data_IF_436540345174
#
_entry.id   IF_436540345174
#
_cell.length_a   1.000
_cell.length_b   1.000
_cell.length_c   1.000
_cell.angle_alpha   90.00
_cell.angle_beta   90.00
_cell.angle_gamma   90.00
#
_symmetry.space_group_name_H-M   'P 1'
#
loop_
_entity.id
_entity.type
_entity.pdbx_description
1 polymer ?
#
# COMPACT_ATOMS: atom_id res chain seq x y z
N UNK A 1 -19.72 -12.29 -7.74
CA UNK A 1 -19.26 -12.20 -8.77
C UNK A 1 -18.27 -10.39 -8.42
N UNK A 2 -17.03 -9.79 -8.29
CA UNK A 2 -16.87 -8.41 -8.23
C UNK A 2 -16.75 -7.58 -9.53
N UNK A 3 -16.70 -6.28 -9.56
CA UNK A 3 -17.49 -5.67 -10.88
C UNK A 3 -16.44 -4.48 -10.24
N UNK A 4 -16.13 -3.60 -11.64
CA UNK A 4 -15.60 -2.59 -11.51
C UNK A 4 -16.69 -1.34 -12.23
N UNK A 5 -16.91 -0.30 -11.15
CA UNK A 5 -18.12 0.59 -11.87
C UNK A 5 -16.96 1.61 -11.69
N UNK A 6 -16.84 2.96 -12.90
CA UNK A 6 -15.91 4.11 -13.27
C UNK A 6 -16.99 5.30 -12.66
N UNK A 7 -16.39 6.41 -12.34
CA UNK A 7 -17.56 7.75 -12.11
C UNK A 7 -16.14 8.80 -11.90
N UNK A 8 -17.05 10.16 -13.64
CA UNK A 8 -16.12 10.92 -13.27
C UNK A 8 -15.97 11.70 -12.32
N UNK A 9 -15.20 12.12 -11.62
CA UNK A 9 -14.91 13.44 -10.25
C UNK A 9 -15.39 14.69 -11.05
N UNK A 10 -15.29 15.87 -10.19
CA UNK A 10 -15.18 17.12 -10.62
C UNK A 10 -14.23 17.68 -10.89
N UNK A 11 -13.03 17.30 -10.23
CA UNK A 11 -11.46 17.85 -10.83
C UNK A 11 -11.51 16.97 -12.29
N UNK A 12 -12.58 16.33 -12.80
CA UNK A 12 -12.28 15.71 -14.46
C UNK A 12 -11.21 14.29 -14.40
N UNK A 13 -10.84 13.62 -12.83
CA UNK A 13 -10.60 12.39 -12.72
C UNK A 13 -10.89 11.46 -12.86
N UNK A 14 -10.92 10.39 -12.91
CA UNK A 14 -12.13 8.81 -12.68
C UNK A 14 -11.44 8.13 -11.21
N UNK A 15 -12.50 7.97 -10.65
CA UNK A 15 -12.51 6.90 -10.04
C UNK A 15 -12.95 5.72 -9.93
N UNK A 16 -12.59 4.60 -9.37
CA UNK A 16 -13.12 3.56 -9.88
C UNK A 16 -13.06 2.73 -8.53
N UNK A 17 -14.29 2.09 -8.71
CA UNK A 17 -14.97 1.42 -7.56
C UNK A 17 -15.09 -0.16 -8.11
N UNK A 18 -14.63 -0.96 -6.87
CA UNK A 18 -14.89 -2.30 -6.86
C UNK A 18 -16.37 -2.55 -6.37
N UNK A 19 -17.40 -3.18 -6.46
CA UNK A 19 -18.53 -3.46 -6.23
C UNK A 19 -18.25 -5.42 -6.30
N UNK A 20 -19.00 -5.89 -4.96
CA UNK A 20 -19.35 -7.42 -4.83
C UNK A 20 -20.43 -7.70 -3.95
N UNK A 21 -20.97 -9.10 -4.11
CA UNK A 21 -21.89 -9.49 -2.77
C UNK A 21 -20.47 -10.47 -1.67
N UNK A 22 -20.98 -10.19 -0.53
CA UNK A 22 -19.85 -10.95 0.47
C UNK A 22 -20.48 -12.34 0.50
N UNK A 23 -19.35 -12.96 0.41
CA UNK A 23 -19.42 -14.45 0.52
C UNK A 23 -20.03 -14.96 -0.81
N UNK A 24 -20.08 -14.76 -2.19
CA UNK A 24 -20.70 -14.84 -3.10
C UNK A 24 -21.93 -15.57 -3.23
N UNK A 25 -22.46 -15.40 -1.85
CA UNK A 25 -24.27 -15.83 -2.06
C UNK A 25 -25.21 -14.66 -2.10
N UNK A 26 -26.37 -15.31 -2.61
CA UNK A 26 -27.49 -14.79 -3.70
C UNK A 26 -28.15 -13.53 -2.47
N UNK A 27 -27.97 -13.64 -1.46
CA UNK A 27 -28.02 -12.12 0.01
C UNK A 27 -27.10 -11.63 0.66
N UNK A 28 -26.40 -12.09 -0.18
CA UNK A 28 -25.06 -11.66 0.25
C UNK A 28 -24.79 -9.60 0.61
N UNK A 29 -24.68 -9.03 1.20
CA UNK A 29 -24.53 -8.15 1.36
C UNK A 29 -23.22 -6.92 0.66
N UNK A 30 -23.86 -5.98 -0.39
CA UNK A 30 -23.03 -5.28 -1.34
C UNK A 30 -22.58 -4.66 -0.32
N UNK A 31 -20.72 -4.89 -1.15
CA UNK A 31 -19.48 -4.44 -0.59
C UNK A 31 -19.11 -3.56 -1.85
N UNK A 32 -18.39 -2.50 -1.22
CA UNK A 32 -17.87 -1.85 -2.02
C UNK A 32 -15.83 -0.86 -1.86
N UNK A 33 -15.42 -0.64 -2.42
CA UNK A 33 -13.94 0.01 -2.03
C UNK A 33 -13.33 0.87 -3.33
N UNK A 34 -13.20 2.14 -2.87
CA UNK A 34 -13.38 3.01 -4.09
C UNK A 34 -11.66 3.57 -4.42
N UNK A 35 -11.29 3.59 -5.05
CA UNK A 35 -9.79 4.25 -4.92
C UNK A 35 -10.43 5.39 -6.22
N UNK A 36 -9.50 6.66 -6.08
CA UNK A 36 -9.37 8.10 -6.69
C UNK A 36 -7.91 8.52 -6.23
N UNK A 37 -7.20 8.09 -5.44
CA UNK A 37 -5.95 8.44 -5.03
C UNK A 37 -4.97 8.70 -6.56
N UNK A 38 -4.81 9.62 -7.09
CA UNK A 38 -4.02 9.25 -8.05
C UNK A 38 -4.56 9.46 -9.73
N UNK A 39 -3.44 9.13 -10.99
CA UNK A 39 -4.44 9.42 -12.06
C UNK A 39 -5.26 8.44 -12.27
N UNK A 40 -6.08 8.55 -13.27
CA UNK A 40 -7.16 7.71 -14.37
C UNK A 40 -6.60 6.25 -13.91
N UNK A 41 -5.30 5.99 -15.09
CA UNK A 41 -5.03 4.66 -14.81
C UNK A 41 -3.91 4.01 -14.18
N UNK A 42 -3.62 5.09 -12.47
CA UNK A 42 -3.62 3.91 -11.58
C UNK A 42 -4.87 3.86 -10.59
N UNK A 43 -5.95 4.53 -10.70
CA UNK A 43 -7.14 3.90 -9.96
C UNK A 43 -7.82 2.88 -10.70
N UNK A 44 -7.86 2.75 -12.02
CA UNK A 44 -8.22 1.45 -12.77
C UNK A 44 -7.10 0.19 -12.14
N UNK A 45 -5.79 0.50 -12.50
CA UNK A 45 -4.84 -0.40 -11.95
C UNK A 45 -5.45 -1.00 -10.92
N UNK A 46 -5.44 -0.04 -9.45
CA UNK A 46 -6.02 -0.46 -8.15
C UNK A 46 -6.60 -1.16 -8.24
N UNK A 47 -7.70 -1.06 -8.54
CA UNK A 47 -9.20 -1.62 -8.95
C UNK A 47 -9.33 -2.72 -9.35
N UNK A 48 -8.34 -3.20 -10.47
CA UNK A 48 -8.38 -4.26 -11.34
C UNK A 48 -7.64 -5.44 -10.15
N UNK A 49 -6.63 -4.65 -9.96
CA UNK A 49 -5.98 -5.93 -8.68
C UNK A 49 -6.44 -5.89 -7.44
N UNK A 50 -7.48 -5.19 -6.82
CA UNK A 50 -8.01 -4.98 -5.96
C UNK A 50 -9.59 -6.54 -6.01
N UNK A 51 -9.92 -5.87 -7.54
CA UNK A 51 -11.04 -6.60 -7.81
C UNK A 51 -10.49 -8.49 -7.82
N UNK A 52 -9.44 -8.75 -8.28
CA UNK A 52 -8.63 -10.10 -8.05
C UNK A 52 -8.48 -10.57 -7.18
N UNK A 53 -8.02 -10.08 -6.15
CA UNK A 53 -8.18 -9.87 -4.25
C UNK A 53 -8.92 -10.49 -4.13
N UNK A 54 -10.10 -10.13 -4.50
CA UNK A 54 -11.68 -10.20 -3.46
C UNK A 54 -12.11 -11.56 -4.73
N UNK A 55 -11.69 -12.30 -5.65
CA UNK A 55 -12.19 -12.88 -6.29
C UNK A 55 -11.29 -13.93 -5.43
N UNK A 56 -9.58 -13.76 -5.50
CA UNK A 56 -9.40 -14.86 -4.60
C UNK A 56 -9.64 -15.03 -3.25
N UNK A 57 -9.75 -14.42 -2.41
CA UNK A 57 -10.38 -14.70 -1.10
C UNK A 57 -11.99 -14.89 -1.40
N UNK A 58 -12.45 -15.38 -1.96
CA UNK A 58 -14.09 -16.13 -1.91
C UNK A 58 -14.88 -15.12 -2.04
N UNK A 59 -14.67 -14.19 -2.46
CA UNK A 59 -15.60 -12.64 -2.53
C UNK A 59 -15.85 -12.47 -0.84
N UNK A 60 -14.62 -12.30 -0.20
CA UNK A 60 -14.76 -11.72 0.81
C UNK A 60 -13.72 -10.83 0.74
N UNK A 61 -13.81 -9.94 2.07
CA UNK A 61 -12.89 -8.75 1.80
C UNK A 61 -10.78 -9.68 1.77
N UNK A 62 -10.35 -9.15 1.10
CA UNK A 62 -8.65 -10.02 1.24
C UNK A 62 -8.35 -9.39 2.52
N UNK A 63 -7.40 -11.03 3.59
CA UNK A 63 -7.30 -10.53 4.40
C UNK A 63 -6.24 -9.41 4.79
N UNK A 64 -6.18 -9.19 5.96
CA UNK A 64 -6.01 -7.51 6.67
C UNK A 64 -5.83 -6.67 6.00
N UNK A 65 -6.74 -6.82 4.79
CA UNK A 65 -7.68 -5.25 4.16
C UNK A 65 -8.40 -4.51 4.89
N UNK A 66 -8.49 -3.39 5.40
CA UNK A 66 -9.09 -2.62 5.63
C UNK A 66 -9.84 -1.07 4.78
N UNK A 67 -11.25 -1.26 4.62
CA UNK A 67 -11.78 -0.12 3.61
C UNK A 67 -11.35 1.13 4.03
N UNK A 68 -10.60 1.22 2.88
CA UNK A 68 -10.16 2.71 2.33
C UNK A 68 -9.08 3.16 2.92
N UNK A 69 -8.53 2.12 3.59
CA UNK A 69 -6.76 2.44 4.29
C UNK A 69 -6.09 1.06 3.34
N UNK A 70 -6.48 0.09 2.55
CA UNK A 70 -6.04 -1.51 2.18
C UNK A 70 -5.08 -2.17 3.32
N UNK A 71 -4.29 -2.39 2.97
CA UNK A 71 -3.27 -3.57 3.92
C UNK A 71 -2.85 -2.76 5.05
N UNK A 72 -3.90 -2.63 5.95
CA UNK A 72 -3.12 -2.42 7.36
C UNK A 72 -3.49 -3.56 8.35
N UNK A 73 -2.27 -3.29 9.24
CA UNK A 73 -2.14 -4.33 10.55
C UNK A 73 -2.97 -3.37 11.35
N UNK A 74 -4.02 -4.49 12.04
CA UNK A 74 -4.93 -3.56 12.98
C UNK A 74 -4.28 -3.29 14.13
N UNK A 75 -3.97 -1.77 14.91
CA UNK A 75 -3.83 -1.26 15.80
C UNK A 75 -3.68 -2.36 17.42
N UNK A 76 -3.64 -3.01 17.79
CA UNK A 76 -3.76 -4.01 18.38
C UNK A 76 -3.64 -5.10 18.61
N UNK A 77 -3.16 -6.04 17.57
CA UNK A 77 -2.36 -7.17 17.48
C UNK A 77 -1.09 -7.02 17.41
N UNK A 78 -0.04 -5.93 18.29
CA UNK A 78 0.62 -5.89 18.48
C UNK A 78 1.02 -7.30 19.64
N UNK A 79 1.27 -8.03 19.65
CA UNK A 79 1.72 -8.74 20.64
C UNK A 79 3.04 -7.98 21.42
N UNK A 80 2.84 -7.82 22.42
CA UNK A 80 4.12 -7.20 23.45
C UNK A 80 5.15 -8.45 23.44
N UNK A 81 5.26 -9.04 23.16
CA UNK A 81 6.17 -10.20 23.28
C UNK A 81 7.50 -10.16 21.71
N UNK A 82 6.69 -9.74 20.49
CA UNK A 82 6.76 -9.56 19.40
C UNK A 82 7.67 -8.13 19.29
N UNK A 83 8.92 -7.96 19.02
CA UNK A 83 9.84 -7.14 18.30
C UNK A 83 8.80 -6.47 17.24
N UNK A 84 8.76 -5.22 17.18
CA UNK A 84 7.84 -4.40 15.89
C UNK A 84 8.74 -4.69 14.76
N UNK A 85 8.44 -5.03 13.91
CA UNK A 85 8.91 -5.35 12.41
C UNK A 85 9.91 -3.64 11.96
N UNK A 86 10.57 -4.04 11.63
CA UNK A 86 11.64 -3.36 10.72
C UNK A 86 10.17 -2.59 9.97
N UNK A 87 10.79 -1.25 9.44
CA UNK A 87 10.30 -0.60 8.06
C UNK A 87 10.21 -1.23 6.85
N UNK A 88 11.24 -1.66 6.71
CA UNK A 88 11.83 -2.63 5.16
C UNK A 88 11.05 -3.90 5.00
N UNK A 89 11.19 -4.63 5.99
CA UNK A 89 10.65 -5.83 6.32
C UNK A 89 8.64 -5.72 6.08
N UNK A 90 7.98 -4.32 6.77
CA UNK A 90 6.90 -4.39 6.33
C UNK A 90 6.55 -3.87 4.96
N UNK A 91 7.24 -2.90 4.02
CA UNK A 91 7.08 -2.98 3.04
C UNK A 91 7.60 -3.56 2.01
N UNK A 92 8.17 -4.81 2.34
CA UNK A 92 8.43 -6.04 1.74
C UNK A 92 6.94 -7.24 1.78
N UNK A 93 6.74 -7.22 2.16
CA UNK A 93 5.48 -8.17 3.41
C UNK A 93 4.42 -7.39 2.15
N UNK A 94 4.09 -6.27 2.39
CA UNK A 94 2.76 -5.39 1.84
C UNK A 94 3.40 -5.61 0.04
N UNK A 95 4.08 -5.50 -0.46
CA UNK A 95 4.76 -5.92 -1.39
C UNK A 95 4.85 -7.07 -2.04
N UNK A 96 4.49 -8.02 -1.56
CA UNK A 96 4.74 -9.42 -1.61
C UNK A 96 2.62 -9.67 -1.54
N UNK A 97 2.01 -9.04 -0.67
CA UNK A 97 0.65 -9.58 -0.54
C UNK A 97 -0.31 -8.69 -1.93
N UNK A 98 0.51 -8.03 -2.30
CA UNK A 98 -0.26 -7.19 -3.86
C UNK A 98 0.03 -8.46 -5.35
N UNK A 99 -1.57 -8.95 -5.30
CA UNK A 99 -1.55 -10.35 -6.16
C UNK A 99 -1.28 -9.44 -7.62
N UNK A 100 -1.74 -8.28 -8.14
CA UNK A 100 -1.85 -8.00 -9.65
C UNK A 100 -0.85 -7.33 -9.66
N UNK A 101 0.71 -6.93 -9.07
CA UNK A 101 2.38 -6.33 -9.32
C UNK A 101 3.03 -7.15 -10.77
N UNK A 102 3.20 -7.16 -11.67
CA UNK A 102 3.70 -7.70 -12.74
C UNK A 102 5.47 -7.62 -12.44
N UNK A 103 6.00 -8.63 -12.34
CA UNK A 103 7.14 -9.04 -11.85
C UNK A 103 8.20 -7.89 -12.16
N UNK A 104 7.85 -6.81 -13.03
CA UNK A 104 9.00 -5.75 -13.15
C UNK A 104 8.36 -4.68 -12.59
N UNK A 105 7.52 -4.26 -12.32
CA UNK A 105 6.62 -3.47 -10.76
C UNK A 105 7.20 -3.97 -9.57
N UNK A 106 7.15 -5.64 -9.37
CA UNK A 106 8.11 -5.96 -8.35
C UNK A 106 9.05 -5.42 -7.98
N UNK A 107 9.79 -5.87 -8.83
CA UNK A 107 11.58 -5.66 -8.71
C UNK A 107 11.92 -4.04 -8.25
N UNK A 108 10.87 -3.92 -9.37
CA UNK A 108 10.74 -1.94 -8.71
C UNK A 108 10.48 -1.74 -7.28
N UNK A 109 9.53 -2.00 -6.60
CA UNK A 109 9.06 -1.91 -5.55
C UNK A 109 10.21 -2.09 -4.49
N UNK A 110 10.72 -4.01 -4.68
CA UNK A 110 11.64 -3.47 -3.76
C UNK A 110 12.87 -2.87 -3.72
N UNK A 111 13.54 -2.68 -4.89
CA UNK A 111 14.33 -1.62 -5.58
C UNK A 111 14.44 -0.43 -4.80
N UNK A 112 13.03 0.67 -4.51
CA UNK A 112 12.71 1.17 -4.05
C UNK A 112 13.10 1.03 -2.35
N UNK A 113 12.29 -0.68 -1.82
CA UNK A 113 12.94 -0.44 -0.29
C UNK A 113 14.63 -0.67 -0.21
N UNK A 114 15.24 -1.54 -1.03
CA UNK A 114 16.55 -1.48 -0.83
C UNK A 114 17.30 -0.24 -0.82
N UNK A 115 17.18 0.91 -1.81
CA UNK A 115 17.79 2.34 -1.86
C UNK A 115 17.48 2.38 -0.37
N UNK A 116 15.89 2.66 0.46
CA UNK A 116 15.55 3.03 1.54
C UNK A 116 16.50 2.17 2.98
N UNK A 117 16.78 1.29 2.92
CA UNK A 117 17.51 0.41 3.68
C UNK A 117 19.09 0.51 3.71
N UNK A 118 19.76 0.52 2.24
CA UNK A 118 20.72 2.06 2.40
C UNK A 118 21.43 3.02 2.45
N UNK A 119 19.86 3.70 2.54
CA UNK A 119 20.40 5.52 2.43
C UNK A 119 20.78 5.83 4.40
N UNK A 120 21.43 6.71 4.41
CA UNK A 120 22.35 6.95 5.94
C UNK A 120 21.85 8.40 5.82
N UNK A 121 20.94 8.51 7.06
CA UNK A 121 19.83 9.73 7.50
C UNK A 121 20.75 10.26 8.44
N UNK A 122 21.83 11.43 8.19
CA UNK A 122 22.39 11.52 9.65
C UNK A 122 23.70 10.86 10.11
N UNK A 123 23.68 9.57 8.87
CA UNK A 123 24.79 8.71 9.48
C UNK A 123 23.99 7.41 9.57
N UNK A 124 23.31 7.35 10.04
CA UNK A 124 21.93 6.32 10.46
C UNK A 124 21.08 5.50 9.85
N UNK A 125 21.17 4.12 9.76
CA UNK A 125 20.09 3.74 8.66
C UNK A 125 18.50 3.63 9.21
N UNK A 126 18.39 4.79 9.33
CA UNK A 126 16.76 5.03 9.77
C UNK A 126 16.12 4.13 9.41
N UNK A 127 15.68 3.28 8.52
CA UNK A 127 14.68 2.70 8.06
C UNK A 127 15.03 1.19 8.20
N UNK A 128 15.86 0.69 8.52
CA UNK A 128 16.07 -0.76 9.16
C UNK A 128 15.83 -0.47 10.61
N UNK A 129 15.82 0.43 11.37
CA UNK A 129 15.00 0.27 12.25
C UNK A 129 13.73 -0.33 12.98
N UNK A 130 13.27 -0.86 13.78
CA UNK A 130 11.44 -0.96 14.09
C UNK A 130 10.89 0.39 13.91
N UNK A 131 9.42 0.02 13.15
CA UNK A 131 8.65 1.11 12.74
C UNK A 131 8.30 2.03 14.01
N UNK A 132 8.30 1.40 15.16
CA UNK A 132 8.13 2.59 16.48
C UNK A 132 9.04 2.91 16.87
N UNK A 133 10.25 2.84 16.39
CA UNK A 133 11.44 3.78 16.87
C UNK A 133 11.82 5.11 15.70
N UNK A 134 10.73 5.02 14.58
CA UNK A 134 11.09 5.93 13.54
C UNK A 134 10.21 7.01 14.20
N UNK A 135 11.12 8.33 13.63
CA UNK A 135 10.12 9.40 14.49
C UNK A 135 10.12 10.48 13.81
N UNK A 136 8.93 11.60 13.71
CA UNK A 136 9.16 12.86 12.63
C UNK A 136 10.17 13.57 12.40
N UNK A 137 11.53 13.61 13.69
CA UNK A 137 12.57 13.98 13.15
C UNK A 137 13.36 13.32 12.44
N UNK A 138 13.34 12.24 12.46
CA UNK A 138 14.04 10.94 11.40
C UNK A 138 13.57 11.88 9.89
N UNK A 139 12.48 11.49 9.67
CA UNK A 139 11.67 12.22 9.28
C UNK A 139 12.13 12.89 8.16
N UNK A 140 11.90 14.63 9.06
CA UNK A 140 12.37 15.01 8.30
C UNK A 140 13.68 15.70 8.05
N UNK A 141 14.66 14.69 8.81
CA UNK A 141 16.08 14.64 8.67
C UNK A 141 16.32 14.27 7.24
N UNK A 142 15.55 13.01 7.17
CA UNK A 142 15.63 12.00 5.89
C UNK A 142 15.31 13.27 4.34
N UNK A 143 14.04 14.03 4.58
CA UNK A 143 13.37 14.49 3.55
C UNK A 143 14.46 16.36 3.62
N UNK A 144 15.23 16.71 4.14
CA UNK A 144 16.44 17.70 4.27
C UNK A 144 17.66 17.02 3.04
N UNK A 145 18.09 15.70 4.05
CA UNK A 145 19.05 15.12 3.36
C UNK A 145 18.81 14.79 1.77
N UNK A 146 17.55 14.13 1.51
CA UNK A 146 17.17 14.05 0.20
C UNK A 146 16.59 14.99 -0.79
N UNK A 147 16.64 16.59 -0.18
CA UNK A 147 16.07 17.36 -0.86
C UNK A 147 17.87 18.30 -1.35
N UNK A 148 19.09 17.88 -0.06
CA UNK A 148 20.38 18.36 -0.92
C UNK A 148 20.60 17.23 -1.64
N UNK A 149 20.38 16.29 -1.83
CA UNK A 149 21.16 15.23 -2.82
C UNK A 149 20.55 15.92 -4.34
N UNK A 150 19.16 16.23 -4.39
CA UNK A 150 18.65 16.67 -5.63
C UNK A 150 19.43 17.95 -6.49
N UNK A 151 19.76 18.70 -5.67
CA UNK A 151 20.62 20.14 -5.73
C UNK A 151 21.91 20.03 -5.73
N UNK A 152 22.48 19.30 -5.67
CA UNK A 152 24.25 18.94 -5.69
C UNK A 152 24.05 18.27 -6.81
N UNK A 153 23.04 17.66 -7.67
CA UNK A 153 23.11 16.86 -8.61
C UNK A 153 23.26 17.82 -10.49
N UNK A 154 23.12 18.78 -9.92
CA UNK A 154 22.93 19.89 -11.24
C UNK A 154 24.14 20.98 -10.94
#
# INVERSE_FOLDING_TARGET
MAWITKRKRSDGGVSATVVWRLGAVRDGAYQSETFSAGTDAQNLARADGFKKMVEAAGQRWPDGWVRGEGFVRPAGEADPLKAPPRFVDIGEEYVRQIVDLSPGQRKRYLGHLQVLAGTRVRGSLVFTRPVTSIHEADIKDWLIDWDRSLKTKA
#
